data_IF_168278508092
#
_entry.id   IF_168278508092
#
_cell.length_a   1.000
_cell.length_b   1.000
_cell.length_c   1.000
_cell.angle_alpha   90.00
_cell.angle_beta   90.00
_cell.angle_gamma   90.00
#
_symmetry.space_group_name_H-M   'P 1'
#
loop_
_entity.id
_entity.type
_entity.pdbx_description
1 polymer ?
#
# COMPACT_ATOMS: atom_id res chain seq x y z
N UNK A 1 27.07 37.91 -3.51
CA UNK A 1 25.97 37.07 -3.48
C UNK A 1 25.75 36.08 -4.19
N UNK A 2 25.38 35.04 -4.18
CA UNK A 2 25.24 33.49 -4.98
C UNK A 2 23.96 34.22 -6.32
N UNK A 3 24.39 33.70 -7.23
CA UNK A 3 23.35 34.16 -8.34
C UNK A 3 22.34 33.18 -8.94
N UNK A 4 21.19 33.54 -9.39
CA UNK A 4 20.37 32.45 -9.69
C UNK A 4 20.72 31.26 -10.55
N UNK A 5 22.16 31.27 -10.96
CA UNK A 5 22.52 30.11 -12.04
C UNK A 5 23.04 29.07 -10.79
N UNK A 6 23.67 29.49 -9.97
CA UNK A 6 24.59 29.03 -8.82
C UNK A 6 23.97 28.02 -8.10
N UNK A 7 22.63 28.63 -7.62
CA UNK A 7 21.37 28.31 -6.86
C UNK A 7 20.58 27.17 -7.47
N UNK A 8 20.52 27.26 -8.65
CA UNK A 8 20.15 26.23 -10.02
C UNK A 8 20.80 25.28 -10.10
N UNK A 9 21.70 25.40 -9.83
CA UNK A 9 23.00 23.99 -10.06
C UNK A 9 23.24 23.66 -8.62
N UNK A 10 23.04 24.00 -7.56
CA UNK A 10 23.31 23.88 -6.24
C UNK A 10 22.07 22.77 -5.93
N UNK A 11 20.96 23.74 -6.29
CA UNK A 11 19.81 22.81 -6.04
C UNK A 11 19.40 21.70 -6.67
N UNK A 12 19.86 21.14 -8.02
CA UNK A 12 19.75 19.99 -9.11
C UNK A 12 21.15 19.56 -8.50
N UNK A 13 22.65 19.66 -8.14
CA UNK A 13 23.38 18.85 -7.56
C UNK A 13 22.77 18.39 -5.71
N UNK A 14 22.17 18.77 -5.42
CA UNK A 14 21.49 18.06 -4.21
C UNK A 14 20.50 17.38 -4.74
N UNK A 15 19.56 17.73 -5.27
CA UNK A 15 18.69 16.32 -5.55
C UNK A 15 19.14 15.37 -6.08
N UNK A 16 20.11 15.28 -7.42
CA UNK A 16 20.68 14.43 -7.77
C UNK A 16 21.49 13.38 -6.83
N UNK A 17 22.21 14.04 -5.47
CA UNK A 17 22.67 13.02 -4.46
C UNK A 17 21.88 12.66 -3.92
N UNK A 18 20.54 12.94 -3.76
CA UNK A 18 19.23 12.07 -2.96
C UNK A 18 18.95 11.47 -3.63
N UNK A 19 18.86 11.25 -5.07
CA UNK A 19 17.93 10.18 -5.86
C UNK A 19 19.42 9.22 -6.49
N UNK A 20 20.49 9.01 -5.78
CA UNK A 20 21.72 8.30 -6.09
C UNK A 20 21.87 7.79 -4.63
N UNK A 21 21.49 7.97 -3.59
CA UNK A 21 21.95 7.95 -2.44
C UNK A 21 21.52 6.31 -2.21
N UNK A 22 22.44 5.60 -2.11
CA UNK A 22 23.01 4.32 -1.61
C UNK A 22 22.33 3.57 -0.38
N UNK A 23 21.38 2.50 -0.18
CA UNK A 23 20.44 2.07 0.83
C UNK A 23 20.69 1.04 1.37
N UNK A 24 21.27 1.43 2.49
CA UNK A 24 22.40 0.21 3.12
C UNK A 24 21.37 -0.87 4.31
N UNK A 25 21.08 -2.23 4.14
CA UNK A 25 20.30 -2.89 5.01
C UNK A 25 20.83 -2.41 6.58
N UNK A 26 19.59 -2.69 7.46
CA UNK A 26 19.75 -2.22 9.03
C UNK A 26 20.51 -3.36 9.67
N UNK A 27 21.69 -3.64 10.22
CA UNK A 27 22.31 -4.61 10.82
C UNK A 27 21.38 -5.60 11.46
N UNK A 28 20.46 -5.09 12.10
CA UNK A 28 19.81 -6.12 13.36
C UNK A 28 18.35 -6.26 12.64
N UNK A 29 18.02 -7.33 12.60
CA UNK A 29 16.24 -7.82 12.27
C UNK A 29 15.50 -8.75 12.81
N UNK A 30 14.65 -9.47 12.61
CA UNK A 30 13.98 -10.01 12.96
C UNK A 30 14.13 -11.46 12.14
N UNK A 31 14.79 -11.55 11.64
CA UNK A 31 15.19 -12.94 10.38
C UNK A 31 14.05 -13.00 9.22
N UNK A 32 13.14 -12.74 9.61
CA UNK A 32 11.64 -12.93 8.97
C UNK A 32 12.15 -11.60 6.90
N UNK A 33 12.41 -10.61 7.82
CA UNK A 33 12.84 -9.33 6.64
C UNK A 33 13.52 -8.40 6.90
N UNK A 34 14.03 -7.75 6.24
CA UNK A 34 15.71 -6.93 6.21
C UNK A 34 14.73 -5.17 6.12
N UNK A 35 15.23 -4.75 6.83
CA UNK A 35 14.70 -2.98 6.65
C UNK A 35 16.01 -2.70 5.95
N UNK A 36 15.54 -1.37 5.36
CA UNK A 36 17.06 -0.56 4.84
C UNK A 36 16.57 1.09 5.67
N UNK A 37 18.06 1.50 5.60
CA UNK A 37 18.18 3.07 6.48
C UNK A 37 17.33 3.89 5.96
N UNK A 38 17.46 4.25 4.96
CA UNK A 38 16.88 5.68 4.18
C UNK A 38 15.20 5.20 3.92
N UNK A 39 14.19 5.93 3.68
CA UNK A 39 12.94 5.94 3.09
C UNK A 39 13.75 6.05 0.90
N UNK A 40 12.66 4.99 0.77
CA UNK A 40 12.75 4.97 -0.97
C UNK A 40 12.98 6.14 -1.74
N UNK A 41 11.28 6.84 -1.35
CA UNK A 41 11.17 7.94 -1.85
C UNK A 41 9.84 8.99 -0.69
N UNK A 42 10.45 9.42 -0.83
CA UNK A 42 9.47 11.36 -0.17
C UNK A 42 9.06 12.42 -0.99
N UNK A 43 8.53 13.23 -0.67
CA UNK A 43 8.29 14.53 -1.11
C UNK A 43 9.42 15.05 -1.91
N UNK A 44 10.36 15.27 -1.40
CA UNK A 44 11.77 15.51 -1.94
C UNK A 44 12.34 15.00 -3.01
N UNK A 45 11.97 13.65 -3.29
CA UNK A 45 12.34 13.09 -4.59
C UNK A 45 11.47 12.92 -5.58
N UNK A 46 10.30 13.93 -5.79
CA UNK A 46 9.83 14.57 -6.82
C UNK A 46 10.16 15.33 -7.69
N UNK A 47 10.35 15.30 -9.02
CA UNK A 47 10.89 16.00 -10.00
C UNK A 47 10.87 17.66 -9.61
N UNK A 48 11.98 18.35 -9.55
CA UNK A 48 12.30 19.62 -9.50
C UNK A 48 11.64 20.45 -10.39
N UNK A 49 10.82 19.81 -11.74
CA UNK A 49 10.70 20.63 -12.59
C UNK A 49 8.93 20.70 -12.03
N UNK A 50 8.22 20.11 -11.28
CA UNK A 50 7.48 20.28 -10.58
C UNK A 50 6.61 21.30 -9.87
N UNK A 51 7.78 21.39 -8.94
CA UNK A 51 8.07 22.65 -7.66
C UNK A 51 8.60 23.48 -7.76
N UNK A 52 9.55 24.13 -9.08
CA UNK A 52 10.06 25.05 -9.18
C UNK A 52 9.94 25.63 -10.87
N UNK A 53 9.25 27.02 -10.83
CA UNK A 53 9.61 27.45 -12.03
C UNK A 53 11.46 28.05 -11.94
N UNK A 54 11.76 27.57 -12.87
CA UNK A 54 13.06 28.19 -12.99
C UNK A 54 13.47 29.39 -14.34
N UNK A 55 12.55 30.31 -14.49
CA UNK A 55 12.09 31.53 -15.01
C UNK A 55 13.23 32.45 -14.09
N UNK A 56 14.10 33.24 -14.04
CA UNK A 56 14.73 33.79 -12.81
C UNK A 56 13.62 35.21 -12.96
N UNK A 57 13.40 35.55 -14.09
CA UNK A 57 12.15 36.48 -14.24
C UNK A 57 10.73 36.50 -13.16
N UNK A 58 10.20 35.08 -13.24
CA UNK A 58 9.34 34.87 -12.61
C UNK A 58 9.21 34.72 -11.30
N UNK A 59 10.88 34.09 -10.96
CA UNK A 59 10.80 33.04 -9.42
C UNK A 59 12.49 33.52 -9.42
N UNK A 60 12.37 35.37 -9.07
CA UNK A 60 14.10 35.34 -8.46
C UNK A 60 14.52 35.16 -7.10
N UNK A 61 13.56 34.54 -6.60
CA UNK A 61 14.38 34.34 -5.15
C UNK A 61 14.29 32.57 -5.02
N UNK A 62 14.16 31.88 -6.70
CA UNK A 62 14.02 30.25 -6.70
C UNK A 62 12.97 29.58 -5.71
N UNK A 63 11.99 29.78 -5.46
CA UNK A 63 11.59 29.39 -3.91
C UNK A 63 10.20 28.48 -5.00
N UNK A 64 9.85 27.35 -4.36
CA UNK A 64 8.64 26.19 -4.51
C UNK A 64 7.62 27.17 -5.08
N UNK A 65 6.73 26.77 -5.92
CA UNK A 65 5.89 27.38 -6.55
C UNK A 65 4.58 26.36 -6.25
N UNK A 66 4.70 25.17 -6.15
CA UNK A 66 3.74 24.02 -6.09
C UNK A 66 4.44 23.04 -4.72
N UNK A 67 3.99 23.29 -3.73
CA UNK A 67 5.08 22.26 -2.85
C UNK A 67 3.98 20.80 -2.65
N UNK A 68 5.48 19.59 -2.57
CA UNK A 68 4.46 18.24 -2.04
C UNK A 68 5.08 17.76 -1.17
N UNK A 69 3.77 17.44 -0.41
CA UNK A 69 3.67 17.12 1.37
C UNK A 69 4.45 15.30 1.61
N UNK A 70 3.71 14.85 0.89
CA UNK A 70 3.98 13.06 0.72
C UNK A 70 3.97 12.42 -0.64
N UNK A 71 4.81 11.35 -0.58
CA UNK A 71 4.67 10.35 -1.13
C UNK A 71 4.73 8.94 -0.38
N UNK A 72 3.60 8.53 -0.32
CA UNK A 72 2.76 6.76 0.23
C UNK A 72 2.06 5.87 -0.69
N UNK A 73 1.81 5.14 -0.31
CA UNK A 73 0.52 3.94 -0.31
C UNK A 73 0.92 3.45 -2.12
N UNK A 74 2.51 3.02 -2.36
CA UNK A 74 2.63 2.68 -3.67
C UNK A 74 2.30 1.29 -4.15
N UNK A 75 1.16 1.35 -5.44
CA UNK A 75 1.22 -0.02 -6.03
C UNK A 75 2.24 -0.43 -6.49
N UNK A 76 2.88 -1.54 -6.93
CA UNK A 76 4.45 -2.05 -7.32
C UNK A 76 3.79 -3.11 -8.13
N UNK A 77 4.75 -3.04 -9.62
CA UNK A 77 4.89 -4.37 -10.42
C UNK A 77 6.64 -4.32 -10.95
N UNK A 78 6.99 -5.07 -11.86
CA UNK A 78 8.04 -5.54 -12.45
C UNK A 78 7.90 -5.26 -13.74
N UNK A 79 7.98 -4.52 -14.65
CA UNK A 79 8.29 -4.24 -16.21
C UNK A 79 9.58 -3.82 -16.78
N UNK A 80 10.06 -5.10 -18.04
CA UNK A 80 11.22 -4.56 -18.56
C UNK A 80 12.53 -4.70 -17.39
N UNK A 81 12.69 -5.90 -16.45
CA UNK A 81 13.41 -5.66 -15.44
C UNK A 81 14.02 -4.50 -14.64
N UNK A 82 12.81 -4.00 -14.62
CA UNK A 82 12.82 -2.11 -13.52
C UNK A 82 11.62 -2.70 -12.74
N UNK A 83 11.82 -2.43 -11.40
CA UNK A 83 11.08 -2.19 -10.49
C UNK A 83 10.10 -1.29 -10.17
N UNK A 84 8.76 -1.29 -10.70
CA UNK A 84 8.23 -0.05 -10.60
C UNK A 84 7.66 0.51 -9.68
N UNK A 85 6.56 1.38 -9.03
CA UNK A 85 5.76 2.20 -8.44
C UNK A 85 4.84 2.86 -9.05
N UNK A 86 3.67 2.54 -8.31
CA UNK A 86 2.45 4.06 -8.68
C UNK A 86 2.30 4.20 -7.39
N UNK A 87 3.05 5.50 -7.70
CA UNK A 87 2.97 6.08 -6.13
C UNK A 87 1.71 6.88 -5.45
N UNK A 88 1.21 7.30 -4.96
CA UNK A 88 0.83 8.06 -4.47
C UNK A 88 1.71 9.53 -3.86
N UNK A 89 1.24 10.56 -4.70
CA UNK A 89 2.03 11.67 -4.65
C UNK A 89 0.93 13.11 -3.86
N UNK A 90 0.88 13.53 -2.59
CA UNK A 90 0.07 14.41 -2.37
C UNK A 90 0.65 15.55 -2.48
N UNK A 91 0.37 17.11 -2.54
CA UNK A 91 0.28 18.24 -2.67
C UNK A 91 0.21 19.06 -1.55
N UNK A 92 0.77 19.77 -0.79
CA UNK A 92 0.52 21.01 -0.04
C UNK A 92 -1.22 20.87 0.13
N UNK A 93 -1.86 20.72 -1.25
CA UNK A 93 -3.24 21.41 -1.09
C UNK A 93 -4.01 19.80 -0.73
N UNK A 94 -4.07 19.27 -0.10
CA UNK A 94 -4.06 17.93 0.24
C UNK A 94 -5.17 17.00 -1.10
N UNK A 95 -4.56 17.38 -2.32
CA UNK A 95 -4.93 16.82 -3.08
C UNK A 95 -3.90 15.71 -3.69
N UNK A 96 -4.27 14.13 -4.41
CA UNK A 96 -3.27 13.08 -3.98
C UNK A 96 -3.98 12.94 -5.67
N UNK A 97 -2.65 12.87 -6.23
CA UNK A 97 -2.53 11.87 -7.80
C UNK A 97 -1.18 10.66 -7.66
N UNK A 98 -1.31 9.89 -8.96
CA UNK A 98 -0.55 9.05 -9.14
C UNK A 98 0.59 9.79 -10.14
N UNK A 99 2.03 9.18 -9.82
CA UNK A 99 3.05 9.35 -10.63
C UNK A 99 3.81 7.75 -10.67
N UNK A 100 4.83 7.62 -11.80
CA UNK A 100 5.06 6.56 -11.71
C UNK A 100 6.82 6.79 -11.18
N UNK A 101 7.29 5.86 -10.58
CA UNK A 101 8.55 5.84 -9.82
C UNK A 101 9.53 4.59 -10.38
N UNK A 102 10.31 4.61 -11.15
CA UNK A 102 11.53 3.08 -11.38
C UNK A 102 12.81 3.66 -10.62
N UNK A 103 13.35 2.15 -10.48
CA UNK A 103 14.57 1.52 -9.68
C UNK A 103 14.99 0.12 -10.55
N UNK A 104 16.43 0.35 -10.77
CA UNK A 104 16.87 -0.61 -11.40
C UNK A 104 17.04 -2.12 -10.86
N UNK A 105 16.93 -1.69 -8.83
CA UNK A 105 17.50 -3.01 -8.33
C UNK A 105 16.03 -3.09 -7.11
N UNK A 106 15.26 -2.25 -6.99
CA UNK A 106 14.39 -2.10 -6.04
C UNK A 106 14.45 -1.55 -4.68
N UNK A 107 15.68 -1.30 -4.61
CA UNK A 107 15.97 -0.40 -2.87
C UNK A 107 16.30 0.88 -3.57
N UNK A 108 16.96 1.34 -3.79
CA UNK A 108 17.58 2.49 -3.96
C UNK A 108 17.27 3.03 -5.62
N UNK A 109 18.07 4.22 -5.58
CA UNK A 109 17.80 4.85 -6.83
C UNK A 109 16.76 5.33 -7.90
N UNK A 110 15.64 5.04 -7.36
CA UNK A 110 14.45 5.44 -7.65
C UNK A 110 13.92 6.96 -8.43
N UNK A 111 13.66 6.92 -9.73
CA UNK A 111 13.15 8.38 -10.12
C UNK A 111 11.96 8.14 -10.72
N UNK A 112 11.30 9.52 -10.46
CA UNK A 112 9.77 9.60 -11.25
C UNK A 112 10.54 9.53 -12.21
N UNK A 113 8.94 9.62 -13.09
CA UNK A 113 8.99 9.57 -14.35
C UNK A 113 8.41 11.32 -14.85
N UNK A 114 8.82 12.01 -16.02
CA UNK A 114 8.28 13.41 -15.68
C UNK A 114 7.37 13.90 -15.98
N UNK A 115 6.44 12.96 -16.26
CA UNK A 115 5.26 13.22 -16.05
C UNK A 115 4.31 12.64 -14.95
N UNK A 116 3.68 13.32 -14.36
CA UNK A 116 2.43 12.26 -13.57
C UNK A 116 1.52 11.71 -14.31
N UNK A 117 0.75 10.51 -13.61
CA UNK A 117 -0.19 9.95 -14.53
C UNK A 117 -1.53 11.01 -14.92
N UNK A 118 -1.72 11.29 -15.70
CA UNK A 118 -2.84 11.51 -16.19
C UNK A 118 -4.27 10.34 -16.29
N UNK A 119 -5.03 10.49 -15.23
CA UNK A 119 -5.98 9.69 -15.09
C UNK A 119 -7.27 10.12 -15.89
N UNK A 120 -7.76 9.61 -16.24
CA UNK A 120 -9.04 9.94 -17.63
C UNK A 120 -10.35 10.37 -16.42
N UNK A 121 -10.63 11.63 -16.74
CA UNK A 121 -11.96 11.97 -16.40
C UNK A 121 -12.65 10.86 -16.62
N UNK A 122 -13.70 11.33 -15.35
CA UNK A 122 -15.61 10.63 -15.10
C UNK A 122 -16.23 11.70 -15.45
N UNK A 123 -17.72 11.24 -15.38
CA UNK A 123 -18.87 12.09 -15.59
C UNK A 123 -19.11 12.78 -14.48
N UNK A 124 -18.83 12.07 -13.42
CA UNK A 124 -18.93 12.95 -12.48
C UNK A 124 -17.24 13.06 -11.29
N UNK A 125 -16.17 13.67 -11.09
CA UNK A 125 -14.96 13.96 -11.02
C UNK A 125 -14.64 13.55 -9.76
N UNK A 126 -13.60 13.34 -9.06
CA UNK A 126 -13.79 12.98 -7.78
C UNK A 126 -13.20 14.24 -7.04
N UNK A 127 -13.05 14.20 -6.15
CA UNK A 127 -12.42 15.07 -4.94
C UNK A 127 -10.96 14.85 -4.85
N UNK A 128 -10.96 13.38 -4.74
CA UNK A 128 -9.27 13.01 -4.17
C UNK A 128 -9.34 11.95 -4.90
N UNK A 129 -8.27 11.38 -5.48
CA UNK A 129 -7.73 10.08 -5.86
C UNK A 129 -6.67 9.36 -5.31
N UNK A 130 -6.80 7.83 -4.40
CA UNK A 130 -5.28 7.62 -4.00
C UNK A 130 -5.56 5.74 -3.80
N UNK A 131 -4.47 5.15 -3.20
CA UNK A 131 -4.05 4.29 -2.47
C UNK A 131 -4.42 3.06 -3.86
N UNK A 132 -3.57 3.56 -5.18
CA UNK A 132 -3.99 2.48 -6.03
C UNK A 132 -2.81 1.01 -5.74
N UNK A 133 -3.53 -0.22 -5.65
CA UNK A 133 -2.87 -1.01 -6.24
C UNK A 133 -3.12 -1.49 -7.37
N UNK A 134 -1.51 -2.45 -7.60
CA UNK A 134 -1.53 -2.66 -9.32
C UNK A 134 -1.50 -3.91 -9.54
N UNK A 135 -2.28 -4.60 -9.98
CA UNK A 135 -2.47 -6.11 -10.14
C UNK A 135 -2.63 -6.32 -11.65
N UNK A 136 -1.16 -7.09 -12.29
CA UNK A 136 -0.74 -7.72 -13.43
C UNK A 136 -1.84 -8.80 -13.67
N UNK A 137 -3.16 -9.05 -14.35
CA UNK A 137 -4.35 -10.00 -14.13
C UNK A 137 -3.90 -11.12 -15.11
N UNK A 138 -3.82 -12.17 -15.44
CA UNK A 138 -4.22 -13.12 -16.40
C UNK A 138 -4.55 -12.97 -17.63
N UNK A 139 -5.58 -12.36 -17.72
CA UNK A 139 -6.10 -11.65 -19.52
C UNK A 139 -5.40 -10.89 -19.81
N UNK A 140 -4.43 -10.40 -19.17
CA UNK A 140 -3.11 -9.82 -20.14
C UNK A 140 -3.14 -7.82 -19.83
N UNK A 141 -4.23 -7.65 -18.49
CA UNK A 141 -4.32 -6.42 -18.34
C UNK A 141 -3.36 -6.14 -16.98
N UNK A 142 -2.67 -5.13 -17.04
CA UNK A 142 -2.53 -4.22 -15.50
C UNK A 142 -3.39 -3.78 -15.38
N UNK A 143 -4.17 -3.65 -14.30
CA UNK A 143 -4.99 -3.17 -13.46
C UNK A 143 -4.68 -2.05 -12.19
N UNK A 144 -5.39 -1.00 -12.05
CA UNK A 144 -5.04 -0.27 -11.19
C UNK A 144 -6.65 -0.25 -10.36
N UNK A 145 -6.69 -0.78 -9.15
CA UNK A 145 -7.66 -0.53 -8.62
C UNK A 145 -7.82 1.04 -7.10
N UNK A 146 -7.96 1.63 -7.09
CA UNK A 146 -8.04 2.88 -6.48
C UNK A 146 -9.19 3.49 -5.68
N UNK A 147 -8.87 4.57 -4.54
CA UNK A 147 -10.27 4.76 -3.68
C UNK A 147 -10.56 6.14 -4.35
N UNK A 148 -11.61 6.52 -4.97
CA UNK A 148 -11.98 7.38 -5.34
C UNK A 148 -13.10 8.39 -4.38
N UNK A 149 -12.58 8.99 -3.99
CA UNK A 149 -13.45 9.84 -2.28
C UNK A 149 -14.02 11.33 -3.36
N UNK A 150 -15.20 11.31 -2.82
CA UNK A 150 -15.98 12.62 -3.33
C UNK A 150 -16.88 12.94 -1.88
N UNK A 151 -16.94 14.45 -2.07
CA UNK A 151 -18.05 15.06 -1.00
C UNK A 151 -19.72 14.14 -1.00
N UNK A 152 -19.85 14.23 0.41
CA UNK A 152 -21.43 13.70 0.49
C UNK A 152 -22.51 15.08 0.10
N UNK A 153 -22.57 14.85 -0.86
CA UNK A 153 -23.80 15.93 -0.70
C UNK A 153 -24.70 15.54 -0.27
N UNK A 154 -25.03 14.78 0.84
CA UNK A 154 -26.48 14.78 1.45
C UNK A 154 -26.15 15.33 2.62
N UNK A 155 -25.20 15.52 3.33
CA UNK A 155 -24.66 16.29 4.11
C UNK A 155 -24.21 17.73 3.55
N UNK A 156 -24.70 18.58 3.25
CA UNK A 156 -23.82 19.84 2.62
C UNK A 156 -22.98 20.62 3.42
N UNK A 157 -23.66 20.94 4.79
CA UNK A 157 -23.24 21.62 6.13
C UNK A 157 -21.74 20.89 6.24
N UNK A 158 -21.36 20.10 6.58
CA UNK A 158 -20.58 18.73 6.52
C UNK A 158 -19.62 18.90 5.72
N UNK A 159 -18.34 19.80 6.04
CA UNK A 159 -17.37 19.48 4.82
C UNK A 159 -16.16 18.69 5.12
N UNK A 160 -16.34 17.99 5.97
CA UNK A 160 -15.80 16.54 6.14
C UNK A 160 -16.58 15.30 6.07
N UNK A 161 -17.91 15.50 5.18
CA UNK A 161 -18.73 14.33 4.82
C UNK A 161 -17.93 13.78 3.68
N UNK A 162 -17.87 12.77 3.45
CA UNK A 162 -16.99 12.02 1.84
C UNK A 162 -17.67 10.63 1.70
N UNK A 163 -17.72 10.12 0.94
CA UNK A 163 -18.26 9.25 0.09
C UNK A 163 -16.88 8.18 -0.59
N UNK A 164 -17.04 6.86 -0.53
CA UNK A 164 -15.94 6.39 -1.23
C UNK A 164 -16.00 5.22 -2.20
N UNK A 165 -15.85 5.59 -3.47
CA UNK A 165 -15.74 4.44 -4.28
C UNK A 165 -14.19 3.54 -4.73
N UNK A 166 -14.40 2.19 -4.94
CA UNK A 166 -13.32 1.25 -5.45
C UNK A 166 -13.51 2.06 -6.91
N UNK A 167 -12.17 2.23 -7.63
CA UNK A 167 -11.92 2.99 -8.76
C UNK A 167 -11.05 1.83 -9.33
N UNK A 168 -12.05 1.50 -11.00
CA UNK A 168 -11.27 0.43 -11.74
C UNK A 168 -10.32 1.86 -12.64
N UNK A 169 -8.87 1.19 -12.96
CA UNK A 169 -8.07 1.67 -14.08
C UNK A 169 -7.47 0.61 -15.20
N UNK A 170 -7.47 0.63 -16.00
CA UNK A 170 -6.15 -0.73 -16.87
C UNK A 170 -5.66 -0.07 -17.79
N UNK A 171 -4.47 -0.90 -17.84
CA UNK A 171 -3.22 -0.44 -18.85
C UNK A 171 -2.09 -1.53 -19.47
N UNK A 172 -1.60 -1.41 -20.34
CA UNK A 172 -0.73 -2.22 -20.96
C UNK A 172 0.77 -1.35 -20.60
N UNK A 173 1.12 0.19 -20.44
CA UNK A 173 2.47 0.20 -20.25
C UNK A 173 2.67 1.95 -18.95
N UNK A 174 2.01 1.85 -18.09
CA UNK A 174 1.71 2.62 -16.78
C UNK A 174 1.54 4.11 -17.28
N UNK A 175 1.79 4.49 -18.52
CA UNK A 175 1.44 5.43 -19.20
C UNK A 175 -0.20 5.88 -19.85
N UNK A 176 -0.29 4.77 -20.63
CA UNK A 176 -2.12 5.51 -20.93
C UNK A 176 -2.94 4.58 -20.34
N UNK A 177 -3.97 5.24 -19.36
CA UNK A 177 -4.19 4.92 -18.74
C UNK A 177 -5.78 4.66 -19.30
N UNK A 178 -6.96 3.71 -19.33
CA UNK A 178 -8.37 3.32 -19.51
C UNK A 178 -8.66 3.30 -18.34
N UNK A 179 -10.02 4.08 -17.98
CA UNK A 179 -10.65 4.41 -16.72
C UNK A 179 -12.09 3.46 -17.26
N UNK A 180 -11.88 2.70 -16.06
CA UNK A 180 -13.00 1.79 -16.07
C UNK A 180 -14.36 2.42 -15.01
N UNK A 181 -15.74 2.31 -15.47
CA UNK A 181 -16.61 2.52 -14.31
C UNK A 181 -16.60 1.80 -12.77
N UNK A 182 -16.99 2.64 -12.07
CA UNK A 182 -16.34 2.83 -10.52
C UNK A 182 -17.02 1.54 -10.18
N UNK A 183 -16.69 0.55 -9.47
CA UNK A 183 -16.84 -0.57 -8.58
C UNK A 183 -18.05 -0.63 -8.02
N UNK A 184 -19.56 -0.91 -8.56
CA UNK A 184 -20.86 -0.83 -7.77
C UNK A 184 -20.68 -1.66 -6.39
N UNK A 185 -20.71 -0.90 -5.46
CA UNK A 185 -21.47 -2.16 -4.02
C UNK A 185 -22.59 -1.22 -3.67
N UNK A 186 -23.08 -2.39 -2.50
CA UNK A 186 -23.78 -1.97 -1.33
C UNK A 186 -23.32 -1.18 -0.23
N UNK A 187 -21.73 -0.89 -0.22
CA UNK A 187 -21.40 -0.47 0.79
C UNK A 187 -20.22 0.63 0.33
N UNK A 188 -19.87 1.22 1.19
CA UNK A 188 -18.50 2.19 0.70
C UNK A 188 -16.99 1.20 0.63
N UNK A 189 -16.57 1.64 -0.25
CA UNK A 189 -15.14 0.84 -0.53
C UNK A 189 -13.76 1.45 -0.58
N UNK A 190 -13.16 1.34 0.19
CA UNK A 190 -11.69 2.09 0.20
C UNK A 190 -10.41 1.62 0.20
N UNK A 191 -10.26 0.25 0.34
CA UNK A 191 -9.30 -0.82 0.06
C UNK A 191 -9.61 -2.30 -0.49
N UNK A 192 -10.09 -1.94 -1.87
CA UNK A 192 -10.47 -2.90 -2.44
C UNK A 192 -9.04 -3.68 -3.63
N UNK A 193 -8.83 -4.79 -3.44
CA UNK A 193 -7.98 -5.32 -4.37
C UNK A 193 -8.23 -6.88 -4.92
N UNK A 194 -8.18 -6.75 -6.57
CA UNK A 194 -8.49 -7.39 -7.44
C UNK A 194 -6.92 -9.05 -7.42
N UNK A 195 -7.47 -9.79 -7.46
CA UNK A 195 -6.74 -11.14 -7.71
C UNK A 195 -6.22 -11.40 -8.84
N UNK A 196 -5.18 -11.60 -8.85
CA UNK A 196 -4.49 -11.66 -10.08
C UNK A 196 -5.08 -12.93 -11.04
N UNK A 197 -5.65 -13.54 -10.73
CA UNK A 197 -6.05 -14.93 -11.66
C UNK A 197 -7.72 -14.93 -11.83
N UNK A 198 -8.36 -15.46 -12.46
CA UNK A 198 -9.81 -15.76 -12.48
C UNK A 198 -9.97 -17.14 -11.50
N UNK A 199 -11.10 -16.67 -10.61
CA UNK A 199 -11.37 -18.02 -9.69
C UNK A 199 -13.33 -18.05 -10.22
N UNK A 200 -13.17 -19.88 -10.58
CA UNK A 200 -14.55 -19.70 -11.61
C UNK A 200 -15.08 -19.19 -12.83
N UNK A 201 -13.77 -18.69 -13.46
CA UNK A 201 -14.27 -18.16 -14.46
C UNK A 201 -14.49 -16.48 -14.32
N UNK A 202 -14.46 -16.06 -13.08
CA UNK A 202 -14.90 -14.85 -12.82
C UNK A 202 -13.53 -13.58 -12.40
N UNK A 203 -13.64 -12.28 -12.48
CA UNK A 203 -12.72 -11.66 -11.73
C UNK A 203 -12.84 -11.87 -10.18
N UNK A 204 -12.12 -12.00 -9.39
CA UNK A 204 -12.34 -11.53 -7.74
C UNK A 204 -11.42 -10.79 -7.20
N UNK A 205 -12.19 -10.03 -6.38
CA UNK A 205 -12.04 -9.20 -5.64
C UNK A 205 -11.94 -9.29 -3.84
N UNK A 206 -10.79 -8.87 -2.82
CA UNK A 206 -10.81 -8.46 -1.87
C UNK A 206 -11.37 -7.49 -1.73
N UNK A 207 -12.20 -7.24 -0.37
CA UNK A 207 -12.89 -5.90 -0.13
C UNK A 207 -12.54 -5.56 1.04
N UNK A 208 -13.36 -4.47 1.61
CA UNK A 208 -13.41 -4.22 2.68
C UNK A 208 -15.15 -3.06 2.90
N UNK A 209 -15.70 -3.88 3.27
CA UNK A 209 -17.44 -3.24 3.04
C UNK A 209 -17.04 -2.67 4.22
N UNK A 210 -17.68 -1.05 4.52
CA UNK A 210 -18.08 -0.25 5.52
C UNK A 210 -19.26 0.47 5.44
N UNK A 211 -19.61 1.10 6.77
CA UNK A 211 -20.77 1.96 6.83
C UNK A 211 -20.79 3.41 6.68
N UNK A 212 -19.56 3.77 6.90
CA UNK A 212 -19.04 5.04 6.85
C UNK A 212 -17.93 5.49 6.04
N UNK A 213 -17.77 6.45 6.16
CA UNK A 213 -15.89 7.05 5.12
C UNK A 213 -14.88 6.65 5.93
N UNK A 214 -15.20 7.05 7.43
CA UNK A 214 -13.81 6.30 8.43
C UNK A 214 -14.68 5.45 8.90
N UNK A 215 -15.92 5.71 10.27
CA UNK A 215 -16.05 4.35 10.82
C UNK A 215 -16.82 3.05 10.02
N UNK A 216 -16.10 2.02 10.02
CA UNK A 216 -16.30 0.89 9.75
C UNK A 216 -17.78 -0.09 9.79
N UNK A 217 -18.10 0.34 10.93
CA UNK A 217 -19.74 0.34 11.23
C UNK A 217 -20.00 -1.52 11.70
N UNK A 218 -20.29 -2.13 11.23
CA UNK A 218 -21.12 -3.17 11.10
C UNK A 218 -19.65 -4.37 9.67
N UNK A 219 -18.58 -3.46 9.33
CA UNK A 219 -18.02 -4.14 7.77
C UNK A 219 -16.60 -3.89 8.96
N UNK A 220 -15.47 -3.63 7.55
CA UNK A 220 -14.12 -3.53 8.55
C UNK A 220 -13.21 -4.50 8.65
N UNK A 221 -13.56 -5.78 7.97
CA UNK A 221 -13.27 -7.28 7.52
C UNK A 221 -12.47 -7.01 6.56
N UNK A 222 -11.65 -8.21 5.87
CA UNK A 222 -11.58 -8.17 4.49
C UNK A 222 -12.71 -9.14 4.30
N UNK A 223 -13.46 -8.69 3.16
CA UNK A 223 -14.57 -8.89 2.17
C UNK A 223 -14.02 -10.21 0.90
N UNK A 224 -14.85 -10.72 0.16
CA UNK A 224 -14.43 -11.55 -1.20
C UNK A 224 -15.43 -11.14 -1.73
N UNK A 225 -15.40 -10.96 -3.25
CA UNK A 225 -16.89 -11.25 -4.20
C UNK A 225 -15.77 -11.47 -5.58
N UNK A 226 -16.90 -12.11 -6.04
CA UNK A 226 -17.01 -12.13 -7.80
C UNK A 226 -17.47 -11.41 -8.81
N UNK A 227 -16.99 -11.12 -9.50
CA UNK A 227 -17.74 -10.23 -10.96
C UNK A 227 -17.55 -11.29 -12.17
N UNK A 228 -18.88 -10.76 -12.96
CA UNK A 228 -18.70 -11.85 -14.47
C UNK A 228 -18.06 -10.48 -15.03
N UNK A 229 -17.70 -9.38 -15.19
CA UNK A 229 -17.53 -8.35 -16.24
C UNK A 229 -16.53 -7.13 -15.31
N UNK A 230 -15.51 -7.18 -15.48
CA UNK A 230 -14.47 -5.91 -14.76
C UNK A 230 -14.89 -4.63 -15.76
N UNK A 231 -15.45 -4.91 -16.88
CA UNK A 231 -15.48 -3.22 -17.49
C UNK A 231 -17.03 -2.80 -17.22
N UNK A 232 -17.82 -3.78 -16.03
CA UNK A 232 -19.56 -3.11 -15.50
C UNK A 232 -19.15 -3.80 -14.37
N UNK A 233 -18.13 -3.27 -13.62
CA UNK A 233 -18.57 -3.92 -12.43
C UNK A 233 -19.45 -4.01 -11.10
N UNK A 234 -20.26 -4.89 -10.73
CA UNK A 234 -20.83 -4.87 -10.10
C UNK A 234 -20.90 -6.12 -8.79
N UNK A 235 -20.56 -5.95 -7.26
CA UNK A 235 -20.71 -6.88 -6.33
C UNK A 235 -22.01 -7.27 -5.73
N UNK A 236 -22.64 -8.24 -6.31
CA UNK A 236 -24.17 -8.72 -5.85
C UNK A 236 -23.87 -9.25 -4.53
N UNK A 237 -23.04 -9.87 -4.29
CA UNK A 237 -22.83 -10.83 -2.63
C UNK A 237 -21.10 -10.49 -2.69
N UNK A 238 -20.98 -10.29 -1.33
CA UNK A 238 -19.79 -10.29 -0.90
C UNK A 238 -19.73 -11.27 0.86
N UNK A 239 -18.68 -11.71 0.87
CA UNK A 239 -18.64 -12.68 1.91
C UNK A 239 -17.22 -12.17 2.92
N UNK A 240 -17.69 -11.68 4.14
CA UNK A 240 -16.19 -11.84 5.03
C UNK A 240 -15.31 -13.03 5.09
N UNK A 241 -14.19 -12.90 4.83
CA UNK A 241 -13.30 -14.37 4.66
C UNK A 241 -12.33 -13.73 6.36
N UNK A 242 -11.94 -12.93 6.36
CA UNK A 242 -11.21 -12.57 8.14
C UNK A 242 -11.56 -11.24 8.43
N UNK A 243 -12.35 -11.81 9.69
CA UNK A 243 -13.01 -11.32 10.53
C UNK A 243 -12.31 -9.94 11.23
N UNK A 244 -12.89 -8.99 11.78
CA UNK A 244 -12.09 -8.04 12.99
C UNK A 244 -12.46 -8.85 14.41
N UNK A 245 -10.80 -8.22 15.15
CA UNK A 245 -11.50 -9.43 16.48
C UNK A 245 -11.32 -8.61 17.06
N UNK A 246 -11.88 -8.53 18.74
CA UNK A 246 -12.03 -7.70 19.81
C UNK A 246 -10.27 -7.96 20.35
N UNK A 247 -10.06 -6.98 20.78
CA UNK A 247 -8.76 -7.16 21.08
C UNK A 247 -7.48 -7.51 20.73
N UNK A 248 -7.16 -7.17 19.47
CA UNK A 248 -6.62 -7.85 18.34
C UNK A 248 -5.91 -6.56 17.63
N UNK A 249 -5.04 -6.93 16.79
CA UNK A 249 -4.52 -5.74 15.67
C UNK A 249 -5.62 -5.27 15.03
N UNK A 250 -6.23 -6.02 14.49
CA UNK A 250 -7.67 -6.26 13.28
C UNK A 250 -8.74 -5.20 14.22
N UNK A 251 -8.70 -4.98 15.46
CA UNK A 251 -10.15 -4.90 16.07
C UNK A 251 -11.25 -3.32 15.34
N UNK A 252 -10.55 -2.80 15.27
CA UNK A 252 -11.04 -1.64 14.30
C UNK A 252 -11.43 -1.25 12.67
N UNK A 253 -10.00 -2.07 12.10
CA UNK A 253 -10.45 -2.41 10.78
C UNK A 253 -9.34 -3.25 10.38
N UNK A 254 -9.92 -4.11 9.05
CA UNK A 254 -9.04 -5.46 8.63
C UNK A 254 -9.26 -5.01 7.13
N UNK A 255 -7.74 -4.77 6.26
CA UNK A 255 -8.21 -4.91 4.77
C UNK A 255 -7.00 -5.55 4.04
N UNK A 256 -7.22 -5.56 3.30
CA UNK A 256 -5.94 -5.85 2.47
C UNK A 256 -5.18 -5.18 1.73
N UNK A 257 -3.59 -5.49 1.48
CA UNK A 257 -2.69 -4.62 1.45
C UNK A 257 -2.68 -4.61 -0.43
N UNK A 258 -1.21 -5.46 -0.95
CA UNK A 258 -1.23 -5.78 -2.27
C UNK A 258 -2.46 -6.94 -2.88
N UNK A 259 -1.83 -7.32 -3.68
CA UNK A 259 -2.48 -8.37 -4.36
C UNK A 259 -1.52 -9.58 -4.06
N UNK A 260 -2.61 -11.10 -3.63
CA UNK A 260 -2.05 -11.85 -3.34
C UNK A 260 -0.65 -12.76 -4.32
N UNK A 261 0.55 -13.14 -2.94
CA UNK A 261 1.65 -13.82 -4.04
C UNK A 261 1.04 -15.48 -4.24
N UNK A 262 1.04 -16.32 -5.22
CA UNK A 262 0.94 -17.25 -5.61
C UNK A 262 2.01 -17.71 -5.18
N UNK A 263 2.00 -19.04 -4.32
CA UNK A 263 3.01 -20.17 -3.79
C UNK A 263 2.98 -21.43 -4.04
N UNK A 264 3.51 -22.62 -3.96
CA UNK A 264 3.44 -23.90 -3.72
C UNK A 264 2.84 -23.73 -2.95
N UNK A 265 2.58 -23.58 -1.61
CA UNK A 265 1.89 -24.13 -0.37
C UNK A 265 0.39 -23.41 -0.45
N UNK A 266 0.08 -22.48 -1.04
CA UNK A 266 -1.06 -21.10 -1.26
C UNK A 266 -0.81 -19.55 -1.21
N UNK A 267 -1.62 -19.21 -1.59
CA UNK A 267 -1.63 -17.80 -1.30
C UNK A 267 -1.06 -17.11 -0.57
N UNK A 268 0.02 -16.72 -0.45
CA UNK A 268 0.65 -15.59 0.24
C UNK A 268 -0.14 -14.04 0.57
N UNK A 269 -0.44 -13.86 1.75
CA UNK A 269 -1.29 -12.32 1.46
C UNK A 269 -0.48 -11.35 2.15
N UNK A 270 -0.53 -10.01 2.51
CA UNK A 270 0.04 -9.28 2.75
C UNK A 270 -1.24 -8.29 3.55
N UNK A 271 -1.74 -7.82 4.66
CA UNK A 271 -2.95 -7.39 5.05
C UNK A 271 -2.48 -6.56 6.03
N UNK A 272 -3.45 -5.42 6.40
CA UNK A 272 -3.12 -4.11 7.52
C UNK A 272 -3.89 -4.30 8.39
N UNK A 273 -3.33 -4.43 9.59
CA UNK A 273 -4.96 -4.59 10.80
C UNK A 273 -4.57 -3.12 11.59
N UNK A 274 -5.99 -2.48 11.78
CA UNK A 274 -5.74 -1.11 12.63
C UNK A 274 -6.78 -1.36 14.25
N UNK A 275 -5.81 -0.74 14.94
CA UNK A 275 -6.23 -1.00 16.73
C UNK A 275 -6.86 0.82 16.79
N UNK A 276 -7.36 0.77 17.83
CA UNK A 276 -7.44 2.27 18.72
C UNK A 276 -6.07 2.31 19.54
N UNK A 277 -5.79 3.37 19.83
CA UNK A 277 -4.54 3.61 20.97
C UNK A 277 -5.29 5.18 21.85
N UNK A 278 -4.92 5.25 22.88
CA UNK A 278 -5.27 6.70 23.45
C UNK A 278 -4.95 7.83 22.51
N UNK A 279 -3.48 8.00 21.42
CA UNK A 279 -3.54 9.20 20.87
C UNK A 279 -4.30 8.60 18.96
N UNK A 280 -5.10 8.01 19.01
CA UNK A 280 -5.69 7.72 17.52
C UNK A 280 -5.62 5.96 17.13
N UNK A 281 -5.01 6.07 16.08
CA UNK A 281 -5.38 4.73 15.00
C UNK A 281 -3.89 4.00 15.23
N UNK A 282 -3.53 2.92 15.49
CA UNK A 282 -2.06 2.63 14.98
C UNK A 282 -2.81 1.10 13.71
N UNK A 283 -1.98 1.15 12.69
CA UNK A 283 -1.86 0.81 11.20
C UNK A 283 -1.05 0.13 11.07
N UNK A 284 -0.78 -1.72 11.77
CA UNK A 284 -0.13 -2.46 11.36
C UNK A 284 -0.14 -3.49 9.94
N UNK A 285 1.61 -4.12 9.51
CA UNK A 285 1.01 -5.13 8.40
C UNK A 285 1.12 -6.16 9.36
N UNK A 286 0.49 -7.29 8.42
CA UNK A 286 0.06 -8.71 9.11
C UNK A 286 0.29 -9.70 7.62
N UNK A 287 0.37 -10.88 8.10
CA UNK A 287 0.33 -11.95 7.01
C UNK A 287 -0.71 -12.92 7.46
N UNK A 288 -1.00 -13.79 6.20
CA UNK A 288 -2.17 -14.93 6.30
C UNK A 288 -1.75 -15.71 4.89
N UNK A 289 -1.93 -16.88 4.59
CA UNK A 289 -2.37 -17.38 3.66
C UNK A 289 -3.55 -18.07 3.22
N UNK A 290 -3.84 -18.24 2.06
CA UNK A 290 -5.41 -19.19 1.86
C UNK A 290 -4.82 -20.45 0.98
N UNK A 291 -6.02 -21.17 0.95
CA UNK A 291 -5.21 -22.34 -0.41
C UNK A 291 -5.29 -21.64 -1.64
N UNK A 292 -5.13 -22.70 -2.53
CA UNK A 292 -4.50 -22.50 -3.56
C UNK A 292 -5.92 -22.95 -4.73
N UNK A 293 -6.54 -23.58 -4.47
CA UNK A 293 -7.90 -23.87 -4.94
C UNK A 293 -9.13 -23.30 -4.07
N UNK A 294 -9.25 -22.41 -3.35
CA UNK A 294 -9.82 -22.06 -2.49
C UNK A 294 -9.28 -20.94 -2.00
N UNK A 295 -9.31 -19.95 -2.44
CA UNK A 295 -8.64 -18.48 -2.09
C UNK A 295 -9.39 -17.93 -1.30
N UNK A 296 -10.41 -18.60 -0.45
CA UNK A 296 -11.78 -17.59 0.91
C UNK A 296 -10.83 -18.60 2.10
N UNK A 297 -10.30 -19.68 1.86
CA UNK A 297 -10.17 -20.46 2.68
C UNK A 297 -8.88 -20.22 3.40
N UNK A 298 -8.72 -19.55 4.37
CA UNK A 298 -7.91 -19.21 5.12
C UNK A 298 -6.64 -20.92 6.01
N UNK A 299 -5.56 -20.64 5.56
CA UNK A 299 -4.83 -22.08 5.74
C UNK A 299 -3.57 -21.78 6.97
N UNK A 300 -3.12 -20.61 6.74
CA UNK A 300 -2.07 -20.00 7.68
C UNK A 300 -2.79 -18.60 8.45
N UNK A 301 -2.50 -18.72 9.95
CA UNK A 301 -2.56 -17.50 10.48
C UNK A 301 -1.74 -16.89 11.73
N UNK A 302 -0.64 -16.71 11.72
CA UNK A 302 0.43 -16.04 12.73
C UNK A 302 -0.07 -14.89 13.43
N UNK A 303 -0.60 -15.18 14.64
CA UNK A 303 -0.89 -14.12 15.51
C UNK A 303 0.08 -12.63 15.78
N UNK A 304 -0.54 -11.51 15.64
CA UNK A 304 -0.03 -10.08 16.12
C UNK A 304 0.62 -9.34 14.89
N UNK A 305 1.37 -8.98 14.85
CA UNK A 305 2.05 -8.45 13.29
C UNK A 305 2.88 -8.52 12.84
N UNK A 306 3.00 -8.57 11.50
CA UNK A 306 3.98 -8.92 10.66
C UNK A 306 5.38 -7.71 10.88
N UNK A 307 4.95 -6.37 10.51
CA UNK A 307 5.73 -5.18 10.42
C UNK A 307 4.68 -3.81 11.07
N UNK A 308 5.84 -3.03 11.81
CA UNK A 308 5.00 -2.17 12.46
C UNK A 308 6.30 -1.13 12.09
N UNK A 309 5.73 0.34 12.39
CA UNK A 309 6.96 1.56 12.08
C UNK A 309 8.08 1.69 13.62
N UNK A 310 9.08 2.04 13.56
CA UNK A 310 9.88 1.65 14.75
C UNK A 310 10.63 3.27 14.21
N UNK A 311 11.39 3.50 15.20
CA UNK A 311 12.27 5.09 15.47
C UNK A 311 11.66 6.26 14.55
N UNK A 312 12.00 6.65 13.55
CA UNK A 312 11.72 8.03 12.90
C UNK A 312 9.87 7.39 11.85
N UNK A 313 9.73 6.35 11.73
CA UNK A 313 8.89 5.94 11.20
C UNK A 313 7.57 6.18 11.85
N UNK A 314 7.79 6.42 12.91
CA UNK A 314 6.06 6.44 14.06
C UNK A 314 5.90 8.33 13.56
N UNK A 315 6.46 8.78 13.00
CA UNK A 315 6.45 10.75 12.87
C UNK A 315 5.69 10.79 11.69
N UNK A 316 5.02 11.97 11.40
CA UNK A 316 4.62 11.87 9.71
C UNK A 316 3.08 12.92 10.04
N UNK A 317 2.63 12.52 9.14
CA UNK A 317 0.80 13.75 8.73
C UNK A 317 -0.22 12.53 9.77
N UNK A 318 0.19 11.16 9.71
CA UNK A 318 -0.40 10.49 10.47
C UNK A 318 0.40 9.63 11.12
N UNK A 319 0.64 9.62 12.40
CA UNK A 319 1.25 9.12 13.28
C UNK A 319 1.26 7.26 13.06
N UNK A 320 2.12 6.53 13.80
CA UNK A 320 1.60 4.95 14.28
C UNK A 320 1.35 4.21 13.21
N UNK A 321 1.68 4.71 11.56
CA UNK A 321 1.14 4.43 10.56
C UNK A 321 2.29 3.18 9.88
N UNK A 322 1.85 1.70 9.18
CA UNK A 322 2.74 1.06 8.45
C UNK A 322 1.80 0.63 7.16
N UNK A 323 1.62 1.09 6.37
CA UNK A 323 1.02 0.35 5.39
C UNK A 323 1.11 0.12 3.66
N UNK A 324 1.11 -0.97 3.42
CA UNK A 324 1.12 -1.17 2.00
C UNK A 324 0.35 -1.54 0.59
N UNK A 325 0.44 -1.39 -0.19
CA UNK A 325 -0.32 -1.13 -1.19
C UNK A 325 0.49 -2.19 -2.49
N UNK A 326 1.54 -2.28 -2.38
CA UNK A 326 2.89 -3.10 -3.04
C UNK A 326 3.98 -4.06 -2.65
N UNK A 327 3.71 -5.06 -3.27
CA UNK A 327 4.85 -6.01 -3.41
C UNK A 327 5.41 -6.62 -4.67
N UNK A 328 6.41 -6.92 -4.77
CA UNK A 328 7.30 -7.71 -6.31
C UNK A 328 7.92 -8.95 -5.38
N UNK A 329 7.47 -10.29 -6.37
CA UNK A 329 8.08 -11.10 -5.76
C UNK A 329 8.67 -11.92 -7.30
N UNK A 330 10.73 -11.81 -7.25
CA UNK A 330 10.77 -11.85 -7.91
C UNK A 330 11.16 -13.44 -8.37
N UNK A 331 11.62 -13.80 -9.29
CA UNK A 331 11.69 -15.08 -10.30
C UNK A 331 13.14 -16.59 -9.61
N UNK A 332 13.58 -15.06 -8.44
CA UNK A 332 14.88 -15.94 -7.68
C UNK A 332 13.82 -16.44 -6.17
N UNK A 333 12.66 -15.82 -6.29
CA UNK A 333 12.04 -15.73 -4.76
C UNK A 333 12.08 -14.95 -3.79
N UNK A 334 13.11 -13.71 -4.47
CA UNK A 334 13.11 -12.79 -3.27
C UNK A 334 12.02 -11.95 -3.40
N UNK A 335 11.49 -11.24 -2.46
CA UNK A 335 10.53 -10.38 -2.32
C UNK A 335 11.24 -9.07 -1.63
N UNK A 336 10.28 -7.72 -1.78
CA UNK A 336 9.80 -6.48 -1.76
C UNK A 336 8.96 -5.82 -2.02
N UNK A 337 8.91 -5.74 -0.18
CA UNK A 337 7.54 -5.28 0.51
C UNK A 337 8.13 -3.47 0.33
N UNK A 338 7.30 -3.25 -0.38
CA UNK A 338 6.94 -1.38 -0.35
C UNK A 338 6.10 -0.89 0.61
N UNK A 339 6.50 -0.25 1.93
CA UNK A 339 5.68 0.12 2.43
C UNK A 339 5.46 1.87 3.05
N UNK A 340 4.70 2.38 2.94
CA UNK A 340 4.42 3.61 3.59
C UNK A 340 4.79 3.81 5.01
N UNK A 341 5.41 4.99 5.78
CA UNK A 341 5.21 5.31 7.22
C UNK A 341 5.01 6.67 7.47
N UNK A 342 4.13 7.07 8.37
CA UNK A 342 3.42 7.97 8.81
C UNK A 342 2.63 8.52 7.96
N UNK A 343 2.12 8.05 6.93
CA UNK A 343 1.67 8.69 5.70
C UNK A 343 2.19 9.62 5.04
N UNK A 344 3.62 9.56 4.74
CA UNK A 344 4.57 10.44 4.56
C UNK A 344 5.72 9.94 3.57
N UNK A 345 5.84 9.39 4.10
CA UNK A 345 7.09 8.23 2.93
C UNK A 345 6.95 6.64 2.76
N UNK A 346 7.65 6.64 1.00
CA UNK A 346 7.73 5.09 1.30
C UNK A 346 9.00 4.73 1.64
N UNK A 347 9.01 3.33 2.26
CA UNK A 347 10.59 2.43 2.18
C UNK A 347 9.91 1.03 1.41
N UNK A 348 11.13 0.23 1.81
CA UNK A 348 11.64 -1.08 1.00
C UNK A 348 11.71 -2.16 2.23
N UNK A 349 11.46 -3.01 2.75
CA UNK A 349 11.84 -3.98 3.30
C UNK A 349 12.38 -5.57 2.42
N UNK A 350 12.76 -6.19 2.56
CA UNK A 350 12.98 -7.39 1.40
C UNK A 350 12.87 -8.50 2.05
N UNK A 351 12.48 -9.77 1.66
CA UNK A 351 12.16 -11.29 2.22
C UNK A 351 12.54 -12.09 1.08
N UNK A 352 12.58 -13.46 1.63
CA UNK A 352 12.14 -14.41 -0.01
C UNK A 352 10.97 -15.17 0.93
N UNK A 353 10.20 -15.82 -0.36
CA UNK A 353 9.63 -16.33 -0.23
C UNK A 353 8.54 -18.04 0.37
N UNK A 354 10.03 -18.19 0.74
CA UNK A 354 10.49 -19.58 1.62
C UNK A 354 10.34 -18.75 3.09
N UNK A 355 10.74 -17.88 3.12
CA UNK A 355 10.84 -17.13 4.71
C UNK A 355 9.28 -17.14 5.14
N UNK A 356 8.39 -16.06 4.27
CA UNK A 356 7.32 -15.33 4.29
C UNK A 356 6.74 -16.76 4.83
N UNK A 357 6.63 -17.81 3.79
CA UNK A 357 5.49 -19.15 4.49
C UNK A 357 6.06 -20.15 5.19
N UNK A 358 7.20 -19.73 5.57
CA UNK A 358 7.43 -20.49 6.52
C UNK A 358 7.30 -19.69 7.88
N UNK A 359 7.51 -18.42 7.81
CA UNK A 359 6.81 -17.30 8.88
C UNK A 359 5.34 -17.67 9.36
N UNK A 360 4.42 -17.78 8.09
CA UNK A 360 3.14 -18.34 8.18
C UNK A 360 2.74 -18.87 8.82
N UNK A 361 3.17 -20.42 8.37
CA UNK A 361 3.17 -21.62 8.37
C UNK A 361 3.33 -21.92 9.95
N UNK A 362 4.19 -21.33 10.15
CA UNK A 362 5.55 -22.10 11.85
C UNK A 362 5.46 -21.00 12.97
N UNK A 363 4.69 -20.06 12.58
CA UNK A 363 4.26 -18.51 13.78
C UNK A 363 2.76 -18.95 14.58
N UNK A 364 2.88 -19.26 15.46
CA UNK A 364 1.66 -19.20 16.38
C UNK A 364 1.04 -18.50 15.62
N UNK A 365 -0.91 -19.23 16.06
CA UNK A 365 -2.01 -18.22 15.98
C UNK A 365 -1.85 -17.44 17.15
N UNK A 366 -2.75 -15.67 17.29
CA UNK A 366 -2.54 -15.97 18.44
C UNK A 366 -4.17 -16.65 19.38
N UNK A 367 -3.99 -16.27 20.69
CA UNK A 367 -4.66 -17.08 21.25
C UNK A 367 -6.25 -16.13 22.06
N UNK A 368 -5.95 -14.67 21.78
CA UNK A 368 -7.45 -14.46 22.21
C UNK A 368 -6.88 -14.12 24.12
N UNK A 369 -6.36 -14.51 24.82
CA UNK A 369 -6.03 -14.36 25.81
C UNK A 369 -4.71 -14.40 26.69
N UNK A 370 -4.73 -13.72 27.24
CA UNK A 370 -3.79 -13.35 28.44
C UNK A 370 -2.97 -15.04 28.80
N UNK A 371 -3.53 -15.96 29.40
CA UNK A 371 -3.28 -17.15 30.04
C UNK A 371 -2.62 -18.18 28.43
N UNK A 372 -3.34 -18.19 27.24
CA UNK A 372 -3.14 -18.54 25.91
C UNK A 372 -1.87 -18.25 25.41
N UNK A 373 -0.97 -16.59 25.63
CA UNK A 373 0.16 -16.14 25.36
C UNK A 373 1.23 -16.98 26.24
N UNK A 374 0.74 -16.61 27.49
CA UNK A 374 1.72 -17.12 28.38
C UNK A 374 2.20 -18.82 28.64
N UNK A 375 1.16 -19.76 28.07
CA UNK A 375 0.97 -20.83 27.59
C UNK A 375 2.26 -21.16 26.33
N UNK A 376 2.02 -20.40 25.44
CA UNK A 376 2.92 -20.33 24.05
C UNK A 376 4.07 -19.82 23.99
N UNK A 377 4.09 -19.20 25.12
CA UNK A 377 5.79 -19.05 25.68
C UNK A 377 6.44 -19.94 26.60
N UNK A 378 5.68 -20.29 27.49
CA UNK A 378 5.94 -21.69 28.19
C UNK A 378 6.57 -22.87 27.37
N UNK A 379 5.48 -23.25 26.36
CA UNK A 379 5.64 -24.34 25.82
C UNK A 379 7.23 -24.27 24.76
N UNK A 380 7.46 -23.10 24.56
CA UNK A 380 8.69 -22.55 23.31
C UNK A 380 9.99 -22.60 24.85
N UNK A 381 9.75 -22.39 25.56
CA UNK A 381 11.01 -22.32 26.68
C UNK A 381 11.21 -23.64 26.97
N UNK A 382 10.17 -24.59 26.90
CA UNK A 382 10.39 -26.12 26.63
C UNK A 382 11.13 -27.08 25.71
N UNK A 383 10.90 -26.21 24.76
CA UNK A 383 11.31 -26.55 23.78
C UNK A 383 12.90 -26.34 23.14
N UNK A 384 13.14 -24.84 23.65
CA UNK A 384 14.12 -24.59 23.98
C UNK A 384 15.32 -25.32 24.42
N UNK A 385 15.01 -25.78 25.54
CA UNK A 385 15.62 -26.06 26.73
C UNK A 385 16.05 -27.72 25.97
N UNK A 386 15.65 -28.05 24.85
CA UNK A 386 15.80 -29.80 24.88
C UNK A 386 16.52 -29.57 23.14
N UNK A 387 17.04 -28.28 23.21
CA UNK A 387 18.07 -27.96 21.68
C UNK A 387 19.17 -26.79 22.02
N UNK A 388 19.32 -26.55 23.39
CA UNK A 388 20.55 -26.20 23.93
C UNK A 388 21.11 -26.83 25.10
#
# INVERSE_FOLDING_TARGET
>A
MTTFAEKVKALRAHHEELLTRKNEPLKWGNGIYEKYKYPILTAEHTPLGWKYDFCEKDNPYLMQRIMMNATLNAGAIKLNDKYILVVRVEGADRKSFFAVAESPNGIDNFRFWEEPVTMPDEEVPATNIYDMRITQHEDGWIYGVFCAERHDDSQPGNLSAATATAAIARTKDLKTWERLPDLKTKSQQRNVVLHPEFVDGKYAFYTRPQDGFIDTGSGGGIGWALVDDITHAEIKEEKIIYERKYHTITEVKNGEGPHPIKTPKGWLHLAHGVRGTADGLRYVLYMYMTALDDPTKIIARPGGFFLVPEGDEYLGDVMNVAFANGWIADPDGKVFIYYASADTRLHVATSTIDKLVDYCMNTPEDGYYTAASVETIKKLITKNKQHG
#
